data_IF_621966391898
#
_entry.id   IF_621966391898
#
_cell.length_a   1.000
_cell.length_b   1.000
_cell.length_c   1.000
_cell.angle_alpha   90.00
_cell.angle_beta   90.00
_cell.angle_gamma   90.00
#
_symmetry.space_group_name_H-M   'P 1'
#
loop_
_entity.id
_entity.type
_entity.pdbx_description
1 polymer ?
#
# COMPACT_ATOMS: atom_id res chain seq x y z
N UNK A 1 -3.63 -22.84 4.31
CA UNK A 1 -3.02 -20.81 3.49
C UNK A 1 -1.45 -21.29 4.06
N UNK A 2 -1.14 -20.65 2.71
CA UNK A 2 0.29 -20.97 2.41
C UNK A 2 0.81 -19.00 2.44
N UNK A 3 1.74 -18.70 2.42
CA UNK A 3 2.67 -17.66 2.53
C UNK A 3 3.20 -17.25 1.47
N UNK A 4 3.17 -16.16 0.62
CA UNK A 4 3.81 -15.49 -0.54
C UNK A 4 4.78 -14.65 -0.53
N UNK A 5 5.64 -14.58 -1.53
CA UNK A 5 6.73 -13.58 -1.68
C UNK A 5 6.76 -12.68 -2.93
N UNK A 6 6.55 -11.70 -2.77
CA UNK A 6 6.88 -10.76 -3.98
C UNK A 6 8.20 -10.56 -4.58
N UNK A 7 8.16 -10.23 -5.77
CA UNK A 7 9.13 -9.97 -6.69
C UNK A 7 8.67 -8.81 -7.91
N UNK A 8 9.50 -8.15 -8.37
CA UNK A 8 9.45 -6.92 -9.14
C UNK A 8 10.03 -6.89 -10.45
N UNK A 9 9.69 -6.90 -11.75
CA UNK A 9 10.94 -7.45 -12.87
C UNK A 9 9.98 -7.33 -13.92
N UNK A 10 10.59 -7.21 -14.82
CA UNK A 10 9.87 -7.67 -16.99
C UNK A 10 9.61 -9.15 -16.75
N UNK A 11 10.33 -9.57 -16.30
CA UNK A 11 10.36 -11.38 -16.02
C UNK A 11 10.62 -12.21 -15.28
N UNK A 12 9.56 -13.17 -14.76
CA UNK A 12 10.01 -14.03 -13.74
C UNK A 12 12.12 -14.42 -13.47
N UNK A 13 12.58 -15.08 -14.52
CA UNK A 13 13.79 -14.69 -14.41
C UNK A 13 15.01 -13.62 -14.41
N UNK A 14 14.13 -12.39 -13.83
CA UNK A 14 14.81 -11.19 -13.54
C UNK A 14 14.18 -10.65 -12.77
N UNK A 15 14.14 -11.10 -11.90
CA UNK A 15 13.18 -10.47 -10.07
C UNK A 15 13.88 -9.66 -9.08
N UNK A 16 13.75 -8.85 -8.59
CA UNK A 16 14.13 -8.32 -7.92
C UNK A 16 13.21 -7.67 -6.05
N UNK A 17 14.15 -7.91 -5.19
CA UNK A 17 12.99 -7.82 -4.01
C UNK A 17 12.45 -6.07 -4.19
N UNK A 18 13.04 -5.50 -4.99
CA UNK A 18 12.41 -3.85 -4.57
C UNK A 18 12.84 -3.48 -5.90
N UNK A 19 11.48 -2.52 -6.52
CA UNK A 19 11.76 -1.39 -8.22
C UNK A 19 12.85 -1.18 -8.09
N UNK A 20 13.83 -1.08 -9.02
CA UNK A 20 14.92 -0.44 -9.70
C UNK A 20 15.90 -0.76 -9.15
N UNK A 21 15.93 -1.58 -8.00
CA UNK A 21 17.34 -2.28 -6.87
C UNK A 21 18.01 -3.18 -7.25
N UNK A 22 19.06 -3.85 -7.31
CA UNK A 22 19.70 -4.89 -7.98
C UNK A 22 19.94 -6.15 -6.94
N UNK A 23 19.27 -6.02 -5.87
CA UNK A 23 19.21 -7.18 -5.22
C UNK A 23 18.05 -8.28 -5.84
N UNK A 24 18.44 -9.12 -6.60
CA UNK A 24 18.18 -10.02 -7.37
C UNK A 24 17.24 -11.52 -6.14
N UNK A 25 16.18 -11.45 -6.56
CA UNK A 25 15.54 -13.24 -5.77
C UNK A 25 14.66 -13.96 -6.69
N UNK A 26 15.21 -15.45 -6.10
CA UNK A 26 14.59 -16.29 -7.03
C UNK A 26 12.95 -16.79 -6.08
N UNK A 27 12.12 -16.33 -7.54
CA UNK A 27 10.92 -17.15 -6.82
C UNK A 27 10.09 -18.39 -7.90
N UNK A 28 10.90 -18.90 -7.66
CA UNK A 28 10.28 -20.08 -8.29
C UNK A 28 8.55 -20.75 -8.37
N UNK A 29 8.20 -20.62 -10.10
CA UNK A 29 6.71 -20.65 -10.23
C UNK A 29 6.11 -19.30 -10.15
N UNK A 30 6.75 -18.05 -9.29
CA UNK A 30 5.84 -16.58 -9.77
C UNK A 30 5.42 -16.58 -10.84
N UNK A 31 3.59 -15.93 -10.78
CA UNK A 31 3.42 -15.53 -11.48
C UNK A 31 2.89 -14.32 -11.72
N UNK A 32 2.83 -13.24 -12.42
CA UNK A 32 2.08 -11.51 -12.06
C UNK A 32 1.37 -11.69 -11.72
N UNK A 33 1.06 -10.55 -11.04
CA UNK A 33 0.40 -10.63 -9.35
C UNK A 33 -0.21 -9.31 -9.72
N UNK A 34 -0.07 -8.54 -10.33
CA UNK A 34 0.21 -6.82 -10.30
C UNK A 34 1.08 -5.96 -10.59
N UNK A 35 1.01 -4.50 -10.51
CA UNK A 35 1.53 -3.62 -10.47
C UNK A 35 2.10 -2.73 -9.22
N UNK A 36 3.41 -2.16 -9.27
CA UNK A 36 3.52 -1.04 -8.34
C UNK A 36 3.64 0.42 -9.24
N UNK A 37 3.48 1.51 -8.44
CA UNK A 37 3.68 2.49 -9.50
C UNK A 37 3.41 3.50 -10.19
N UNK A 38 2.80 4.73 -10.52
CA UNK A 38 2.23 5.50 -11.84
C UNK A 38 0.82 5.18 -11.85
N UNK A 39 0.13 4.04 -12.19
CA UNK A 39 -1.32 4.05 -12.89
C UNK A 39 -2.24 3.35 -11.96
N UNK A 40 -3.25 3.78 -11.38
CA UNK A 40 -3.93 3.08 -10.54
C UNK A 40 -5.02 1.76 -11.48
N UNK A 41 -5.82 0.73 -10.36
CA UNK A 41 -6.40 0.22 -11.59
C UNK A 41 -7.80 1.00 -11.88
N UNK A 42 -8.29 0.64 -12.36
CA UNK A 42 -10.14 1.15 -13.32
C UNK A 42 -10.86 1.61 -12.22
N UNK A 43 -10.59 2.50 -11.04
CA UNK A 43 -11.76 2.93 -10.13
C UNK A 43 -12.05 4.28 -10.79
N UNK A 44 -11.76 4.60 -11.74
CA UNK A 44 -12.37 6.20 -12.38
C UNK A 44 -12.02 6.69 -11.74
N UNK A 45 -11.08 7.82 -12.63
CA UNK A 45 -10.32 9.11 -12.13
C UNK A 45 -11.06 9.91 -10.73
N UNK A 46 -12.06 9.92 -10.68
CA UNK A 46 -12.96 11.22 -9.50
C UNK A 46 -12.74 9.96 -8.18
N UNK A 47 -12.39 8.93 -8.10
CA UNK A 47 -12.64 7.93 -7.50
C UNK A 47 -11.36 7.86 -6.61
N UNK A 48 -10.05 8.41 -7.21
CA UNK A 48 -8.60 8.64 -6.96
C UNK A 48 -8.36 9.03 -5.61
N UNK A 49 -8.03 8.19 -4.64
CA UNK A 49 -7.75 8.84 -3.14
C UNK A 49 -7.05 9.73 -3.03
N UNK A 50 -7.13 10.40 -2.19
CA UNK A 50 -6.92 12.29 -1.40
C UNK A 50 -6.38 12.24 -0.55
N UNK A 51 -5.35 12.82 -0.16
CA UNK A 51 -5.01 13.31 1.41
C UNK A 51 -6.09 14.13 1.94
N UNK A 52 -6.44 13.80 3.17
CA UNK A 52 -7.19 14.52 3.95
C UNK A 52 -6.61 15.98 4.56
N UNK A 53 -5.15 15.96 4.34
CA UNK A 53 -4.59 17.59 4.55
C UNK A 53 -4.66 18.65 3.66
N UNK A 54 -3.84 17.99 2.63
CA UNK A 54 -3.41 18.60 1.20
C UNK A 54 -5.05 18.71 0.14
N UNK A 55 -5.44 17.80 0.39
CA UNK A 55 -6.56 17.50 -0.89
C UNK A 55 -5.53 16.87 -2.35
N UNK A 56 -4.40 16.81 -2.48
CA UNK A 56 -3.65 16.62 -3.50
C UNK A 56 -3.94 14.61 -3.44
N UNK A 57 -3.47 14.42 -4.63
CA UNK A 57 -4.11 12.96 -5.17
C UNK A 57 -3.07 12.00 -4.56
N UNK A 58 -3.30 11.24 -4.20
CA UNK A 58 -2.51 10.26 -3.28
C UNK A 58 -1.55 9.59 -4.30
N UNK A 59 -0.08 8.91 -3.57
CA UNK A 59 0.40 8.48 -5.23
C UNK A 59 -0.29 6.68 -4.93
N UNK A 60 -0.31 6.14 -6.22
CA UNK A 60 -0.58 4.85 -6.52
C UNK A 60 0.66 3.77 -5.85
N UNK A 61 0.87 3.60 -5.11
CA UNK A 61 1.79 2.70 -4.13
C UNK A 61 2.02 0.97 -5.05
N UNK A 62 0.95 0.37 -4.85
CA UNK A 62 0.53 -0.96 -5.34
C UNK A 62 -1.12 -1.69 -5.50
N UNK A 63 -0.74 -2.14 -6.81
CA UNK A 63 -1.86 -2.75 -7.00
C UNK A 63 -1.80 -4.56 -6.92
N UNK A 64 -2.28 -5.54 -6.09
CA UNK A 64 -2.01 -6.80 -6.08
C UNK A 64 -3.28 -7.62 -6.21
N UNK A 65 -3.26 -8.18 -6.67
CA UNK A 65 -4.22 -9.92 -6.57
C UNK A 65 -3.89 -10.47 -5.66
N UNK A 66 -4.93 -10.52 -5.18
CA UNK A 66 -4.67 -11.82 -4.24
C UNK A 66 -5.17 -13.43 -4.02
N UNK A 67 -4.40 -14.22 -3.66
CA UNK A 67 -4.62 -15.36 -3.22
C UNK A 67 -5.81 -15.90 -2.76
N UNK A 68 -6.67 -16.58 -2.88
CA UNK A 68 -8.28 -17.07 -2.69
C UNK A 68 -8.33 -17.18 -1.07
N UNK A 69 -7.32 -17.72 -0.62
CA UNK A 69 -7.05 -17.47 1.26
C UNK A 69 -7.27 -16.68 1.83
N UNK A 70 -6.67 -15.33 0.73
CA UNK A 70 -6.24 -13.81 1.36
C UNK A 70 -7.77 -12.92 0.78
N UNK A 71 -8.83 -13.33 0.65
CA UNK A 71 -9.73 -12.19 -0.43
C UNK A 71 -10.92 -12.20 1.04
N UNK A 72 -10.28 -11.60 2.04
CA UNK A 72 -11.18 -11.73 3.63
C UNK A 72 -12.36 -11.06 3.64
N UNK A 73 -12.01 -9.63 2.61
CA UNK A 73 -13.70 -8.73 2.55
C UNK A 73 -14.54 -9.24 1.55
N UNK A 74 -14.22 -10.54 1.02
CA UNK A 74 -15.74 -11.23 0.19
C UNK A 74 -14.90 -12.06 -0.94
N UNK A 75 -15.80 -12.83 -0.96
CA UNK A 75 -15.20 -13.63 -2.01
C UNK A 75 -14.81 -13.13 -3.86
N UNK A 76 -15.66 -11.85 -4.04
CA UNK A 76 -15.69 -11.14 -5.26
C UNK A 76 -14.39 -9.85 -5.55
N UNK A 77 -14.49 -9.51 -4.08
CA UNK A 77 -12.57 -8.70 -3.87
C UNK A 77 -11.18 -9.80 -4.06
N UNK A 78 -10.90 -9.54 -5.56
CA UNK A 78 -9.96 -10.44 -5.97
C UNK A 78 -8.40 -9.87 -5.26
N UNK A 79 -8.70 -8.24 -5.42
CA UNK A 79 -7.35 -7.98 -5.62
C UNK A 79 -7.24 -6.40 -4.01
N UNK A 80 -6.46 -5.80 -4.11
CA UNK A 80 -5.84 -4.72 -3.09
C UNK A 80 -5.29 -3.69 -3.97
N UNK A 81 -5.23 -2.27 -3.62
CA UNK A 81 -4.67 -1.46 -4.15
C UNK A 81 -4.81 -0.06 -2.92
N UNK A 82 -3.27 0.14 -3.15
CA UNK A 82 -2.94 0.96 -1.31
C UNK A 82 -2.06 1.80 -2.49
N UNK A 83 -2.66 3.46 -1.63
CA UNK A 83 -2.33 4.82 -1.83
C UNK A 83 -1.62 5.21 -0.62
N UNK A 84 -0.13 6.38 -0.58
CA UNK A 84 -0.07 6.97 0.30
C UNK A 84 0.14 8.84 -0.14
N UNK A 85 -0.11 9.51 1.13
CA UNK A 85 -0.30 10.68 0.78
C UNK A 85 1.03 11.35 1.73
N UNK A 86 1.86 10.79 2.55
CA UNK A 86 2.98 11.08 3.49
C UNK A 86 2.71 12.98 3.84
N UNK A 87 1.77 13.05 4.33
CA UNK A 87 0.88 13.80 4.89
C UNK A 87 1.52 14.96 6.06
N UNK A 88 2.00 14.06 6.74
CA UNK A 88 2.49 14.30 8.04
C UNK A 88 3.06 15.70 8.85
N UNK A 89 3.61 16.00 7.07
CA UNK A 89 4.47 17.11 7.11
C UNK A 89 3.78 18.07 6.68
N UNK A 90 2.90 18.30 6.15
CA UNK A 90 2.56 19.05 4.83
C UNK A 90 1.25 20.23 5.84
N UNK A 91 0.97 21.13 5.10
CA UNK A 91 0.77 22.40 5.78
C UNK A 91 -1.10 22.03 5.37
N UNK A 92 -1.77 22.07 6.07
CA UNK A 92 -3.26 21.65 6.47
C UNK A 92 -3.91 23.22 4.76
N UNK A 93 -4.79 22.21 4.24
CA UNK A 93 -5.72 23.32 3.09
C UNK A 93 -7.29 23.76 4.02
N UNK A 94 -7.35 25.23 4.05
CA UNK A 94 -8.71 25.28 4.46
C UNK A 94 -9.92 24.46 4.07
N UNK A 95 -10.69 23.48 4.66
CA UNK A 95 -11.83 23.19 3.89
C UNK A 95 -12.03 22.15 3.00
N UNK A 96 -10.41 21.51 2.91
CA UNK A 96 -10.34 20.10 2.34
C UNK A 96 -10.63 18.56 2.81
N UNK A 97 -10.32 18.60 4.13
CA UNK A 97 -10.93 17.87 5.10
C UNK A 97 -12.58 17.58 5.36
N UNK A 98 -13.51 18.25 5.44
CA UNK A 98 -14.36 18.92 5.43
C UNK A 98 -15.43 18.85 3.68
N UNK A 99 -14.51 18.99 2.85
CA UNK A 99 -14.99 18.38 1.84
C UNK A 99 -15.11 16.85 1.48
N UNK A 100 -13.74 16.45 2.24
CA UNK A 100 -13.57 14.82 1.73
C UNK A 100 -14.58 13.86 2.82
N UNK A 101 -14.83 14.89 3.62
CA UNK A 101 -16.30 14.22 4.89
C UNK A 101 -17.85 14.47 4.04
N UNK A 102 -17.37 14.87 2.98
CA UNK A 102 -19.05 15.07 2.10
C UNK A 102 -19.58 16.27 2.65
N UNK A 103 -19.17 17.35 3.08
CA UNK A 103 -19.75 18.61 3.20
C UNK A 103 -19.60 19.72 2.03
N UNK A 104 -21.26 20.32 1.59
CA UNK A 104 -21.46 20.59 0.71
C UNK A 104 -20.44 22.01 0.44
N UNK A 105 -19.52 22.35 -0.67
CA UNK A 105 -18.86 23.16 -0.90
C UNK A 105 -20.00 24.17 -1.28
N UNK A 106 -19.23 25.22 -0.32
CA UNK A 106 -19.62 26.87 -0.42
C UNK A 106 -19.60 27.10 -2.19
N UNK A 107 -20.17 28.67 -2.64
CA UNK A 107 -20.19 28.97 -3.67
C UNK A 107 -19.08 29.66 -4.32
N UNK A 108 -17.92 29.76 -3.30
CA UNK A 108 -16.53 30.22 -3.54
C UNK A 108 -15.78 28.69 -3.92
N UNK A 109 -15.87 28.07 -2.79
CA UNK A 109 -15.22 26.50 -3.23
C UNK A 109 -15.47 25.87 -4.39
N UNK A 110 -17.04 26.08 -4.87
CA UNK A 110 -17.12 25.60 -5.78
C UNK A 110 -16.68 25.97 -7.63
N UNK A 111 -16.35 27.28 -7.20
CA UNK A 111 -15.93 28.23 -7.99
C UNK A 111 -14.03 28.01 -8.33
N UNK A 112 -13.55 27.20 -7.52
CA UNK A 112 -12.20 26.47 -7.46
C UNK A 112 -12.13 25.75 -7.78
N UNK A 113 -11.26 25.48 -9.05
CA UNK A 113 -11.28 23.83 -9.96
C UNK A 113 -10.67 23.14 -8.75
N UNK A 114 -9.48 23.22 -8.08
CA UNK A 114 -9.05 22.57 -6.89
C UNK A 114 -10.03 22.02 -6.08
N UNK A 115 -10.65 22.46 -5.35
CA UNK A 115 -11.84 22.37 -4.11
C UNK A 115 -13.10 21.53 -5.12
N UNK A 116 -12.89 21.69 -5.74
CA UNK A 116 -14.14 21.57 -6.61
C UNK A 116 -13.99 19.48 -7.28
N UNK A 117 -12.53 19.75 -7.33
CA UNK A 117 -12.51 18.00 -7.78
C UNK A 117 -11.59 17.87 -6.37
N UNK A 118 -11.77 18.06 -5.11
CA UNK A 118 -11.75 17.72 -3.39
C UNK A 118 -13.10 17.07 -3.76
N UNK A 119 -13.86 17.91 -3.56
CA UNK A 119 -15.58 18.26 -3.33
C UNK A 119 -16.10 16.53 -4.29
N UNK A 120 -15.24 16.86 -5.48
CA UNK A 120 -16.08 15.54 -6.59
C UNK A 120 -15.62 14.04 -6.00
N UNK A 121 -14.31 14.21 -5.47
CA UNK A 121 -13.84 12.69 -4.99
C UNK A 121 -14.51 12.74 -3.77
N UNK A 122 -15.00 12.86 -2.49
CA UNK A 122 -16.29 12.78 -1.72
C UNK A 122 -17.16 12.33 -2.11
N UNK A 123 -17.88 12.50 -3.22
CA UNK A 123 -18.87 12.25 -4.47
C UNK A 123 -18.76 10.89 -5.02
N UNK A 124 -17.21 10.84 -5.52
CA UNK A 124 -16.67 9.68 -6.21
C UNK A 124 -16.79 8.44 -5.11
N UNK A 125 -16.06 8.65 -4.01
CA UNK A 125 -15.48 7.63 -3.23
C UNK A 125 -15.76 6.42 -3.63
N UNK A 126 -14.77 4.96 -3.22
CA UNK A 126 -14.83 3.88 -3.61
C UNK A 126 -15.19 3.26 -2.27
N UNK A 127 -16.60 2.61 -2.76
CA UNK A 127 -17.66 2.01 -1.51
C UNK A 127 -16.51 1.49 -0.70
N UNK A 128 -15.30 0.53 -1.37
CA UNK A 128 -14.11 -0.33 -0.54
C UNK A 128 -13.12 0.32 -0.27
N UNK A 129 -13.32 1.82 -0.55
CA UNK A 129 -11.87 2.58 0.38
C UNK A 129 -12.02 2.02 1.80
N UNK A 130 -10.87 2.32 2.48
CA UNK A 130 -10.16 2.10 3.98
C UNK A 130 -9.20 2.79 4.05
N UNK A 131 -9.60 4.09 4.44
CA UNK A 131 -8.83 5.26 5.36
C UNK A 131 -8.11 4.81 6.16
N UNK A 132 -6.58 4.86 6.00
CA UNK A 132 -5.60 4.51 7.04
C UNK A 132 -4.60 5.24 7.10
N UNK A 133 -4.06 5.51 9.15
CA UNK A 133 -3.29 6.15 9.41
C UNK A 133 -2.02 5.83 10.32
N UNK A 134 -1.16 6.29 9.56
CA UNK A 134 0.33 5.74 10.17
C UNK A 134 0.32 6.24 11.63
N UNK A 135 1.45 6.12 12.31
CA UNK A 135 1.65 6.61 13.76
C UNK A 135 2.42 7.81 14.31
N UNK A 136 2.47 8.55 12.89
CA UNK A 136 2.90 9.90 12.52
C UNK A 136 1.62 10.45 12.61
N UNK A 137 0.60 9.81 12.13
CA UNK A 137 0.13 10.97 11.34
C UNK A 137 0.05 10.77 10.18
N UNK A 138 1.04 10.24 9.11
CA UNK A 138 0.50 9.87 7.70
C UNK A 138 -0.79 8.89 6.96
N UNK A 139 -1.30 9.62 6.09
CA UNK A 139 -2.56 9.28 5.65
C UNK A 139 -2.21 8.31 4.46
N UNK A 140 -2.97 7.07 4.51
CA UNK A 140 -3.08 6.04 3.44
C UNK A 140 -4.47 5.39 3.18
N UNK A 141 -4.66 5.37 1.97
CA UNK A 141 -5.71 4.30 1.74
C UNK A 141 -5.54 2.94 0.88
N UNK A 142 -6.27 1.84 1.42
CA UNK A 142 -6.23 0.80 1.13
C UNK A 142 -7.93 0.35 0.36
N UNK A 143 -7.77 0.18 -1.25
CA UNK A 143 -8.80 -0.28 -2.07
C UNK A 143 -9.17 -1.54 -2.31
N UNK A 144 -10.36 -2.47 -1.78
CA UNK A 144 -10.87 -3.91 -2.12
C UNK A 144 -11.21 -3.82 -3.47
N UNK A 145 -10.43 -4.33 -4.93
CA UNK A 145 -11.01 -4.18 -6.04
C UNK A 145 -11.80 -5.44 -6.19
N UNK A 146 -12.94 -5.44 -7.12
CA UNK A 146 -13.14 -6.17 -8.19
C UNK A 146 -12.81 -7.30 -9.09
N UNK A 147 -12.98 -8.38 -9.26
CA UNK A 147 -12.63 -8.42 -10.83
C UNK A 147 -12.37 -7.83 -11.65
N UNK A 148 -13.80 -6.63 -12.07
CA UNK A 148 -13.85 -5.59 -12.95
C UNK A 148 -12.86 -4.86 -13.20
N UNK A 149 -13.03 -4.14 -11.94
CA UNK A 149 -12.22 -3.29 -11.57
C UNK A 149 -10.42 -3.43 -11.59
N UNK A 150 -9.53 -4.39 -11.37
CA UNK A 150 -8.97 -5.01 -11.80
C UNK A 150 -8.21 -5.34 -12.86
N UNK A 151 -9.51 -5.66 -13.76
CA UNK A 151 -9.11 -6.30 -15.23
C UNK A 151 -9.02 -4.85 -16.12
N UNK A 152 -10.06 -4.05 -15.67
CA UNK A 152 -10.51 -2.47 -15.87
C UNK A 152 -8.67 -2.06 -16.79
N UNK A 153 -8.82 -1.17 -17.95
CA UNK A 153 -7.58 -0.14 -18.07
C UNK A 153 -7.70 0.57 -17.49
N UNK A 154 -5.78 0.50 -16.47
CA UNK A 154 -5.39 1.50 -15.74
C UNK A 154 -5.28 2.99 -15.85
N UNK A 155 -5.48 3.81 -14.70
CA UNK A 155 -5.67 4.97 -15.02
C UNK A 155 -4.95 5.90 -14.86
N UNK A 156 -4.34 6.94 -15.26
CA UNK A 156 -3.60 7.91 -15.00
C UNK A 156 -3.99 9.11 -13.80
N UNK A 157 -2.61 8.98 -12.58
CA UNK A 157 -3.22 10.04 -11.78
C UNK A 157 -4.54 11.41 -12.56
N UNK A 158 -5.09 11.83 -11.57
CA UNK A 158 -6.23 13.15 -12.07
C UNK A 158 -5.08 14.10 -12.40
N UNK A 159 -5.34 14.99 -13.66
CA UNK A 159 -4.98 16.16 -14.48
C UNK A 159 -4.41 16.75 -13.13
N UNK A 160 -2.78 17.74 -13.14
CA UNK A 160 -2.58 18.61 -12.40
C UNK A 160 -3.46 20.03 -12.30
N UNK A 161 -4.21 20.39 -11.88
CA UNK A 161 -4.83 21.45 -11.33
C UNK A 161 -4.59 22.25 -10.72
N UNK A 162 -3.76 22.64 -10.20
CA UNK A 162 -2.72 23.36 -8.98
C UNK A 162 -2.80 24.86 -9.55
N UNK A 163 -3.45 25.59 -8.93
CA UNK A 163 -3.05 27.27 -9.55
C UNK A 163 -1.80 27.11 -9.48
N UNK A 164 -1.26 28.13 -10.96
CA UNK A 164 0.07 28.69 -10.90
C UNK A 164 0.64 29.44 -10.05
N UNK A 165 1.79 28.67 -9.81
CA UNK A 165 2.87 29.64 -8.69
C UNK A 165 2.66 29.10 -7.33
N UNK A 166 2.25 28.72 -6.93
CA UNK A 166 1.88 27.94 -5.29
C UNK A 166 3.05 26.70 -4.84
N UNK A 167 3.51 26.47 -5.31
CA UNK A 167 4.61 25.52 -5.68
C UNK A 167 5.29 24.85 -4.16
N UNK A 168 5.58 26.13 -3.26
CA UNK A 168 5.80 26.10 -2.03
C UNK A 168 4.76 25.34 -1.05
N UNK A 169 3.19 25.76 -1.57
CA UNK A 169 2.31 25.38 -0.09
C UNK A 169 1.66 23.83 0.00
N UNK A 170 2.02 23.16 -1.66
CA UNK A 170 2.15 22.31 -2.15
C UNK A 170 3.21 21.15 -2.27
N UNK A 171 4.24 21.78 -1.84
CA UNK A 171 5.44 20.36 -1.61
C UNK A 171 5.53 19.71 -0.77
N UNK A 172 4.96 20.00 0.32
CA UNK A 172 5.12 18.83 1.33
C UNK A 172 4.19 17.88 1.48
N UNK A 173 4.73 16.70 1.82
CA UNK A 173 4.16 15.60 1.82
C UNK A 173 4.27 15.06 0.06
N UNK A 174 4.34 13.67 0.01
CA UNK A 174 4.03 12.93 -1.45
C UNK A 174 2.75 12.88 -2.14
N UNK A 175 2.95 13.27 -3.09
CA UNK A 175 1.81 13.45 -3.86
C UNK A 175 1.84 12.50 -5.50
N UNK A 176 0.90 11.90 -6.48
CA UNK A 176 0.90 11.63 -7.42
C UNK A 176 1.37 12.76 -8.76
N UNK A 177 1.36 13.79 -8.63
CA UNK A 177 1.62 14.54 -9.05
C UNK A 177 3.39 14.83 -9.28
N UNK A 178 3.55 15.05 -8.41
CA UNK A 178 5.40 15.43 -8.15
C UNK A 178 6.18 13.88 -7.93
N UNK A 179 5.86 12.86 -7.13
CA UNK A 179 5.99 11.48 -6.72
C UNK A 179 5.83 10.66 -7.50
N UNK A 180 4.99 10.33 -8.72
CA UNK A 180 4.52 8.93 -9.26
C UNK A 180 6.05 8.55 -9.84
N UNK A 181 6.13 6.95 -9.80
CA UNK A 181 7.27 6.35 -9.81
C UNK A 181 6.64 5.65 -11.03
N UNK A 182 7.32 5.27 -11.87
CA UNK A 182 7.58 4.23 -13.20
C UNK A 182 6.57 2.62 -12.92
N UNK A 183 5.99 2.65 -13.50
CA UNK A 183 5.17 1.32 -13.35
C UNK A 183 6.12 0.35 -13.35
N UNK A 184 6.25 -0.63 -12.65
CA UNK A 184 6.74 -1.93 -12.75
C UNK A 184 6.01 -3.29 -12.10
N UNK A 185 5.93 -4.18 -13.13
CA UNK A 185 5.24 -5.22 -12.52
C UNK A 185 5.82 -6.39 -11.42
N UNK A 186 4.62 -6.63 -10.81
CA UNK A 186 4.72 -7.20 -9.41
C UNK A 186 4.23 -8.90 -9.79
N UNK A 187 5.60 -9.79 -9.14
CA UNK A 187 5.02 -11.03 -9.03
C UNK A 187 4.55 -11.75 -7.74
N UNK A 188 4.32 -12.46 -8.11
CA UNK A 188 3.56 -13.35 -6.43
C UNK A 188 4.22 -14.83 -6.96
N UNK A 189 5.34 -15.54 -5.39
CA UNK A 189 5.48 -16.91 -5.56
C UNK A 189 5.25 -17.51 -4.38
N UNK A 190 5.29 -18.82 -4.15
CA UNK A 190 4.81 -19.20 -2.68
C UNK A 190 5.86 -19.63 -2.14
N UNK A 191 6.33 -19.13 -0.73
CA UNK A 191 6.89 -18.93 0.01
C UNK A 191 7.06 -20.15 1.10
N UNK A 192 8.01 -21.14 0.92
CA UNK A 192 7.80 -22.54 1.46
C UNK A 192 8.79 -22.57 2.44
N UNK A 193 8.34 -23.02 3.69
CA UNK A 193 9.10 -23.58 4.34
C UNK A 193 9.32 -22.22 5.46
N UNK A 194 8.66 -21.30 5.40
CA UNK A 194 8.00 -20.17 6.76
C UNK A 194 7.69 -20.67 7.52
N UNK A 195 8.58 -20.52 9.23
CA UNK A 195 7.81 -21.63 10.31
C UNK A 195 6.31 -21.14 11.03
N UNK A 196 6.16 -20.13 10.22
CA UNK A 196 4.90 -19.07 10.91
C UNK A 196 3.59 -19.09 9.48
N UNK A 197 3.62 -19.76 8.97
CA UNK A 197 2.47 -19.94 7.74
C UNK A 197 1.37 -20.28 8.31
N UNK A 198 -0.15 -19.33 8.32
CA UNK A 198 -1.03 -19.47 8.80
C UNK A 198 -1.22 -19.01 10.60
N UNK A 199 -0.09 -18.80 11.04
CA UNK A 199 -0.17 -18.30 12.10
C UNK A 199 -0.33 -16.42 12.36
N UNK A 200 -0.94 -16.13 13.73
CA UNK A 200 -0.80 -15.09 13.58
C UNK A 200 0.28 -14.40 13.97
N UNK A 201 0.80 -13.13 13.62
CA UNK A 201 2.12 -12.09 14.16
C UNK A 201 1.77 -11.99 15.60
N UNK A 202 2.67 -12.28 16.18
CA UNK A 202 2.66 -12.02 17.74
C UNK A 202 4.49 -11.93 18.52
N UNK A 203 4.92 -11.21 19.30
CA UNK A 203 5.91 -10.69 20.00
C UNK A 203 6.18 -11.51 21.26
N UNK A 204 5.17 -12.10 21.44
CA UNK A 204 5.34 -12.95 22.62
C UNK A 204 4.94 -14.58 22.15
N UNK A 205 5.23 -14.97 20.98
CA UNK A 205 5.06 -16.47 20.90
C UNK A 205 3.69 -16.45 20.66
N UNK A 206 2.32 -16.24 20.88
CA UNK A 206 1.36 -16.41 21.11
C UNK A 206 0.78 -17.50 19.73
N UNK A 207 0.12 -18.82 20.33
CA UNK A 207 -0.33 -19.48 18.77
C UNK A 207 0.78 -20.36 18.44
N UNK A 208 2.11 -20.31 18.92
CA UNK A 208 3.17 -20.85 18.43
C UNK A 208 4.13 -19.65 17.51
N UNK A 209 3.65 -18.86 17.60
CA UNK A 209 4.54 -17.75 16.39
C UNK A 209 5.98 -18.06 16.80
N UNK A 210 6.61 -17.68 15.80
CA UNK A 210 8.33 -17.54 15.90
C UNK A 210 8.84 -16.23 15.65
N UNK A 211 8.86 -15.42 16.34
CA UNK A 211 9.22 -14.10 16.22
C UNK A 211 10.30 -13.66 15.17
N UNK A 212 10.65 -13.02 14.21
CA UNK A 212 12.12 -13.07 13.46
C UNK A 212 13.39 -12.70 14.37
N UNK A 213 14.09 -13.29 14.51
CA UNK A 213 15.59 -12.91 15.44
C UNK A 213 15.38 -13.72 16.93
N UNK A 214 14.45 -14.33 17.38
CA UNK A 214 13.87 -14.62 18.41
C UNK A 214 14.65 -16.22 18.80
N UNK A 215 15.84 -16.63 18.16
CA UNK A 215 16.08 -17.91 18.54
C UNK A 215 17.57 -17.96 17.66
N UNK A 216 18.88 -18.43 17.92
CA UNK A 216 20.12 -18.74 17.63
C UNK A 216 20.17 -20.30 16.57
N UNK A 217 18.95 -20.68 16.62
CA UNK A 217 18.99 -21.59 15.29
C UNK A 217 19.28 -21.42 14.31
N UNK A 218 20.23 -21.98 13.54
CA UNK A 218 20.73 -21.79 12.63
C UNK A 218 20.01 -21.98 11.36
N UNK A 219 19.25 -22.89 11.23
CA UNK A 219 17.79 -22.90 9.73
C UNK A 219 17.24 -21.51 10.17
N UNK A 220 16.89 -21.51 10.85
CA UNK A 220 15.70 -19.70 11.42
C UNK A 220 16.83 -18.87 11.15
N UNK A 221 17.62 -18.52 11.74
CA UNK A 221 18.61 -17.54 10.99
C UNK A 221 18.80 -17.49 9.57
N UNK A 222 19.26 -18.53 9.04
CA UNK A 222 19.31 -18.14 7.54
C UNK A 222 17.96 -18.06 6.80
N UNK A 223 16.66 -19.09 7.23
CA UNK A 223 15.55 -18.48 6.64
C UNK A 223 15.07 -16.69 6.83
N UNK A 224 15.46 -16.17 8.01
CA UNK A 224 15.21 -14.65 8.29
C UNK A 224 15.68 -13.86 7.74
N UNK A 225 17.41 -14.50 7.38
CA UNK A 225 18.52 -13.54 6.70
C UNK A 225 18.00 -13.29 5.29
N UNK A 226 17.31 -14.61 4.83
CA UNK A 226 16.76 -14.59 3.59
C UNK A 226 15.52 -14.30 2.65
N UNK A 227 14.32 -13.54 3.69
CA UNK A 227 13.16 -12.61 4.18
C UNK A 227 13.64 -11.23 3.91
N UNK A 228 14.42 -11.15 4.95
CA UNK A 228 14.53 -9.66 4.97
C UNK A 228 14.77 -8.73 4.29
N UNK A 229 14.03 -7.50 4.29
CA UNK A 229 13.73 -6.82 2.96
C UNK A 229 13.04 -7.22 2.36
N UNK A 230 12.06 -7.97 2.21
CA UNK A 230 11.25 -8.78 1.41
C UNK A 230 9.79 -8.33 1.66
N UNK A 231 8.96 -7.72 0.43
CA UNK A 231 7.75 -7.58 0.51
C UNK A 231 6.50 -9.03 0.55
N UNK A 232 6.01 -8.99 1.15
CA UNK A 232 5.26 -10.25 1.11
C UNK A 232 3.68 -10.40 1.61
N UNK A 233 2.87 -11.53 1.68
CA UNK A 233 1.53 -12.13 2.08
C UNK A 233 1.66 -13.02 2.90
N UNK A 234 1.39 -13.10 4.49
CA UNK A 234 1.71 -14.04 5.45
C UNK A 234 2.72 -14.44 5.86
N UNK A 235 2.91 -15.36 6.85
CA UNK A 235 3.98 -16.05 7.04
C UNK A 235 4.87 -15.22 8.42
N UNK A 236 5.87 -15.17 8.25
CA UNK A 236 7.13 -14.36 9.30
C UNK A 236 6.99 -13.08 9.23
N UNK A 237 6.69 -11.88 9.64
CA UNK A 237 6.72 -10.18 8.99
C UNK A 237 8.00 -9.92 10.34
N UNK A 238 8.95 -9.10 8.93
CA UNK A 238 10.00 -8.51 9.89
C UNK A 238 10.06 -7.11 10.19
N UNK A 239 8.94 -6.63 10.93
CA UNK A 239 9.05 -5.19 11.44
C UNK A 239 9.96 -4.64 12.34
N UNK A 240 10.60 -3.37 11.75
CA UNK A 240 11.72 -2.65 12.01
C UNK A 240 11.44 -2.07 13.58
N UNK A 241 9.83 -2.11 14.33
CA UNK A 241 9.73 -1.58 15.58
C UNK A 241 9.03 -2.69 16.07
N UNK A 242 8.13 -2.41 17.18
CA UNK A 242 7.42 -3.31 18.05
C UNK A 242 6.12 -3.75 17.52
N UNK A 243 5.63 -4.95 17.09
CA UNK A 243 4.94 -5.47 16.14
C UNK A 243 3.47 -4.83 16.75
N UNK A 244 2.31 -4.58 15.87
CA UNK A 244 1.41 -3.87 16.07
C UNK A 244 -0.51 -5.03 16.84
N UNK A 245 -0.86 -4.46 17.64
CA UNK A 245 -1.83 -5.85 18.52
C UNK A 245 -3.13 -6.11 17.28
N UNK A 246 -3.55 -7.14 17.41
CA UNK A 246 -4.63 -7.47 16.52
C UNK A 246 -4.52 -7.97 14.66
N UNK A 247 -3.14 -8.14 14.63
CA UNK A 247 -2.75 -8.78 13.52
C UNK A 247 -3.70 -10.50 13.48
N UNK A 248 -3.55 -10.89 12.81
CA UNK A 248 -4.14 -12.27 11.52
C UNK A 248 -2.66 -13.04 10.53
N UNK A 249 -3.39 -13.56 10.81
CA UNK A 249 -2.14 -14.83 9.53
C UNK A 249 -2.27 -14.21 8.30
N UNK A 250 -3.16 -12.64 7.89
CA UNK A 250 -3.44 -12.45 6.74
C UNK A 250 -2.75 -11.04 6.46
N UNK A 251 -1.80 -10.64 6.94
CA UNK A 251 -0.97 -9.71 6.89
C UNK A 251 -0.41 -9.37 5.73
N UNK A 252 -0.32 -8.66 5.24
CA UNK A 252 0.60 -7.79 4.24
C UNK A 252 1.47 -6.69 4.25
N UNK A 253 2.88 -7.40 4.46
CA UNK A 253 4.08 -6.86 4.52
C UNK A 253 4.76 -5.95 3.08
N UNK A 254 5.14 -4.57 3.35
CA UNK A 254 5.12 -3.84 2.38
C UNK A 254 6.41 -2.86 2.79
N UNK A 255 7.71 -3.51 1.68
CA UNK A 255 8.89 -2.13 2.54
C UNK A 255 8.91 -1.00 1.83
N UNK A 256 9.70 -0.11 2.56
CA UNK A 256 10.06 1.16 1.96
C UNK A 256 10.38 0.85 0.70
N UNK A 257 10.54 1.90 -0.15
CA UNK A 257 10.83 2.33 -1.77
C UNK A 257 9.50 1.33 -2.70
N UNK A 258 8.60 0.49 -2.59
CA UNK A 258 7.72 0.09 -3.48
C UNK A 258 6.83 0.74 -3.59
N UNK A 259 6.68 1.09 -5.23
CA UNK A 259 5.97 2.11 -5.95
C UNK A 259 6.08 3.92 -5.46
N UNK A 260 7.14 4.26 -5.02
CA UNK A 260 6.89 5.34 -4.50
C UNK A 260 6.83 5.77 -2.92
N UNK A 261 6.32 4.25 -2.06
CA UNK A 261 5.79 4.48 -0.77
C UNK A 261 7.46 4.95 -0.48
N UNK A 262 7.09 5.65 1.30
CA UNK A 262 7.85 6.68 1.82
C UNK A 262 7.79 6.46 2.69
N UNK A 263 8.62 5.37 3.60
CA UNK A 263 8.30 5.07 5.22
C UNK A 263 9.46 5.80 6.00
N UNK A 264 10.66 6.37 5.26
CA UNK A 264 11.74 6.92 5.88
C UNK A 264 12.88 5.57 6.53
N UNK A 265 12.56 4.20 5.46
CA UNK A 265 13.23 3.35 5.96
C UNK A 265 11.84 2.10 6.77
N UNK A 266 12.24 0.87 6.79
CA UNK A 266 11.57 -0.18 7.07
C UNK A 266 10.38 -0.84 6.54
N UNK A 267 8.73 -0.90 6.89
CA UNK A 267 7.83 -2.15 6.04
C UNK A 267 6.59 -1.13 6.88
N UNK A 268 5.52 -1.60 6.16
CA UNK A 268 4.59 -1.29 6.68
C UNK A 268 3.47 -3.01 6.92
N UNK A 269 2.80 -3.29 7.86
CA UNK A 269 2.23 -3.88 7.89
C UNK A 269 0.82 -4.08 7.74
N UNK A 270 0.22 -4.21 6.81
CA UNK A 270 -1.53 -4.29 6.36
C UNK A 270 -2.49 -5.27 6.86
N UNK A 271 -2.86 -5.92 7.46
CA UNK A 271 -3.86 -6.77 7.93
C UNK A 271 -5.33 -6.58 7.10
N UNK A 272 -5.12 -7.69 6.02
CA UNK A 272 -6.23 -7.79 5.42
C UNK A 272 -7.29 -8.24 6.01
N UNK A 273 -7.90 -8.70 7.32
CA UNK A 273 -8.74 -9.44 7.66
C UNK A 273 -9.40 -8.39 8.86
N UNK A 274 -8.57 -8.20 9.53
CA UNK A 274 -8.84 -6.90 10.77
C UNK A 274 -8.44 -5.70 10.70
N UNK A 275 -8.06 -5.37 9.73
CA UNK A 275 -7.84 -3.84 8.97
C UNK A 275 -7.04 -3.12 9.88
N UNK A 276 -5.95 -3.90 10.82
CA UNK A 276 -4.57 -3.41 11.30
C UNK A 276 -4.00 -2.89 10.23
N UNK A 277 -3.82 -1.54 10.78
CA UNK A 277 -2.51 -1.14 9.88
C UNK A 277 -1.58 -0.41 11.00
N UNK A 278 -0.23 -0.43 10.56
CA UNK A 278 0.94 0.14 10.99
C UNK A 278 2.40 0.14 9.97
N UNK A 279 3.13 1.10 10.35
CA UNK A 279 4.37 1.11 9.60
C UNK A 279 5.25 1.33 10.38
N UNK A 280 6.69 0.82 10.30
CA UNK A 280 7.51 0.42 11.10
C UNK A 280 9.27 1.11 10.38
N UNK A 281 9.95 2.36 11.21
CA UNK A 281 11.61 2.61 11.20
C UNK A 281 11.86 2.21 11.41
#
# INVERSE_FOLDING_TARGET
MKSYELGFGESADELTVRPGKSIETDLPGARVAGWCGGRAPGIGTAAWPRSPVTGLPMIHVITLELPEDYRRKGEDLVAVSFFQADDHVADDIDGVAELLEGTAPTAEQAADPFLAAVAATAAARHPQQRDLEDLIGGAHALLWLTAEEFAAPRIDPPADIRPAGLGDKYSRGQNAWDDSTPETTVWLGERTGDPNTGIAPSEDGEGGYVAAWSSEDEQLQEFWSSIEGTSHLGGTIMPCQGMPGGLTPYVFELEDGIGGLNLGGGNAQIDLESDVFDWAQ
#
